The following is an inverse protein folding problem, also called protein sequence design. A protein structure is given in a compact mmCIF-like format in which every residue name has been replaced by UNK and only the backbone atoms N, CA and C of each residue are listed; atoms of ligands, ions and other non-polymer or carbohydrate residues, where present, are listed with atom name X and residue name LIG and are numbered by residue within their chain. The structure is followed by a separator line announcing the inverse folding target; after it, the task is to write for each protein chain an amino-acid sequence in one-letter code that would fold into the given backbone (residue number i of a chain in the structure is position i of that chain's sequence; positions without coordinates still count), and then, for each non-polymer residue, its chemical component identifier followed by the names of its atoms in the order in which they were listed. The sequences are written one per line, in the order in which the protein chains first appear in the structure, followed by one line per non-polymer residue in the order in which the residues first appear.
data_IF_226801288891
#
_entry.id   IF_226801288891
#
_cell.length_a   1.000
_cell.length_b   1.000
_cell.length_c   1.000
_cell.angle_alpha   90.00
_cell.angle_beta   90.00
_cell.angle_gamma   90.00
#
_symmetry.space_group_name_H-M   'P 1'
#
loop_
_entity.id
_entity.type
_entity.pdbx_description
1 polymer ?
#
# COMPACT_ATOMS: atom_id res chain seq x y z
N UNK A 1 -13.91 -43.28 -8.62
CA UNK A 1 -14.19 -41.78 -7.97
C UNK A 1 -12.74 -41.22 -8.79
N UNK A 2 -13.13 -40.04 -9.02
CA UNK A 2 -11.90 -39.23 -10.11
C UNK A 2 -11.60 -38.31 -9.02
N UNK A 3 -10.51 -37.70 -8.70
CA UNK A 3 -9.72 -36.67 -8.33
C UNK A 3 -10.49 -35.62 -8.83
N UNK A 4 -10.75 -34.67 -8.01
CA UNK A 4 -10.57 -33.60 -8.44
C UNK A 4 -9.74 -32.78 -8.49
N UNK A 5 -9.26 -32.55 -10.43
CA UNK A 5 -8.13 -31.21 -10.32
C UNK A 5 -8.68 -29.86 -9.59
N UNK A 6 -8.28 -29.73 -8.80
CA UNK A 6 -8.15 -28.53 -7.85
C UNK A 6 -7.48 -27.85 -9.12
N UNK A 7 -8.30 -27.13 -10.30
CA UNK A 7 -8.01 -26.00 -11.05
C UNK A 7 -7.51 -24.86 -10.39
N UNK A 8 -6.22 -24.79 -9.88
CA UNK A 8 -5.95 -23.64 -9.01
C UNK A 8 -6.51 -22.33 -10.26
N UNK A 9 -7.24 -21.29 -9.92
CA UNK A 9 -7.19 -19.78 -10.65
C UNK A 9 -5.89 -19.12 -11.16
N UNK A 10 -5.71 -19.09 -12.55
CA UNK A 10 -4.13 -18.26 -12.32
C UNK A 10 -4.38 -17.06 -12.02
N UNK A 11 -5.61 -16.69 -12.30
CA UNK A 11 -5.55 -15.07 -12.09
C UNK A 11 -5.42 -15.03 -10.44
N UNK A 12 -5.85 -16.01 -9.52
CA UNK A 12 -5.47 -16.13 -8.41
C UNK A 12 -4.29 -15.84 -8.09
N UNK A 13 -3.08 -16.89 -8.54
CA UNK A 13 -1.96 -17.06 -8.95
C UNK A 13 -1.17 -15.49 -8.77
N UNK A 14 -1.49 -14.62 -9.54
CA UNK A 14 -0.84 -13.84 -10.20
C UNK A 14 -1.07 -12.74 -9.52
N UNK A 15 -2.13 -12.91 -8.43
CA UNK A 15 -2.47 -12.00 -8.17
C UNK A 15 -1.37 -11.91 -6.11
N UNK A 16 -1.19 -13.16 -6.00
CA UNK A 16 -0.89 -13.20 -4.80
C UNK A 16 0.79 -13.51 -4.50
N UNK A 17 1.45 -13.49 -6.48
CA UNK A 17 2.82 -13.21 -6.30
C UNK A 17 3.09 -12.15 -6.43
N UNK A 18 2.24 -10.82 -6.90
CA UNK A 18 2.57 -9.48 -7.40
C UNK A 18 2.12 -9.35 -5.64
N UNK A 19 1.42 -9.70 -5.14
CA UNK A 19 1.46 -9.10 -3.58
C UNK A 19 2.44 -9.58 -2.92
N UNK A 20 3.33 -10.45 -2.86
CA UNK A 20 4.26 -10.97 -2.23
C UNK A 20 5.23 -10.07 -2.54
N UNK A 21 5.59 -9.67 -3.87
CA UNK A 21 6.77 -8.64 -4.23
C UNK A 21 6.41 -7.09 -4.27
N UNK A 22 5.33 -7.18 -3.96
CA UNK A 22 4.85 -5.90 -3.32
C UNK A 22 4.82 -5.53 -2.09
N UNK A 23 5.00 -6.26 -0.69
CA UNK A 23 5.36 -6.74 0.51
C UNK A 23 7.05 -6.69 0.32
N UNK A 24 7.39 -7.82 -0.22
CA UNK A 24 9.31 -7.68 -0.22
C UNK A 24 9.63 -6.13 -0.60
N UNK A 25 9.22 -5.66 -1.14
CA UNK A 25 9.62 -4.70 -1.76
C UNK A 25 9.39 -3.40 -0.39
N UNK A 26 8.68 -3.20 0.19
CA UNK A 26 7.86 -2.40 1.42
C UNK A 26 8.62 -2.92 2.30
N UNK A 27 8.66 -4.74 2.57
CA UNK A 27 9.56 -4.71 3.73
C UNK A 27 11.05 -3.94 3.50
N UNK A 28 11.92 -4.37 2.78
CA UNK A 28 13.02 -3.79 2.07
C UNK A 28 13.41 -2.64 2.21
N UNK A 29 12.58 -1.63 2.01
CA UNK A 29 12.57 -0.26 1.21
C UNK A 29 12.49 0.48 2.03
N UNK A 30 11.01 -0.07 3.08
CA UNK A 30 11.13 1.30 4.09
C UNK A 30 10.65 1.49 5.49
N UNK A 31 10.62 -0.02 5.86
CA UNK A 31 11.18 -0.52 7.16
C UNK A 31 12.26 -0.51 7.96
N UNK A 32 12.13 0.44 8.91
CA UNK A 32 13.06 1.19 10.02
C UNK A 32 13.23 2.94 9.73
N UNK A 33 12.78 3.25 8.47
CA UNK A 33 12.42 4.45 7.56
C UNK A 33 11.73 5.80 8.38
N UNK A 34 12.41 6.98 8.35
CA UNK A 34 11.31 7.82 8.01
C UNK A 34 10.59 7.97 6.77
N UNK A 35 9.14 8.01 6.30
CA UNK A 35 8.77 8.22 5.24
C UNK A 35 7.96 9.07 5.76
N UNK A 36 7.91 9.64 3.81
CA UNK A 36 6.52 11.04 4.07
C UNK A 36 5.40 10.46 2.79
N UNK A 37 4.13 10.16 3.90
CA UNK A 37 3.29 10.05 2.97
C UNK A 37 2.33 11.26 2.06
N UNK A 38 2.26 10.81 0.67
CA UNK A 38 1.79 11.73 0.00
C UNK A 38 0.26 11.16 -0.10
N UNK A 39 -0.66 11.71 -0.62
CA UNK A 39 -1.78 11.42 -1.41
C UNK A 39 -2.81 12.33 -1.82
N UNK A 40 -3.15 11.76 -2.93
CA UNK A 40 -4.37 13.03 -3.64
C UNK A 40 -5.69 13.83 -2.98
N UNK A 41 -5.49 12.35 -1.77
CA UNK A 41 -7.11 12.86 -1.10
C UNK A 41 -6.91 13.84 0.23
N UNK A 42 -5.98 14.62 0.26
CA UNK A 42 -5.69 15.84 0.89
C UNK A 42 -6.12 16.68 -0.68
N UNK A 43 -6.90 17.56 0.00
CA UNK A 43 -7.05 19.07 -0.67
C UNK A 43 -5.99 20.10 -0.70
N UNK A 44 -4.80 19.85 0.35
CA UNK A 44 -4.22 20.57 -0.01
C UNK A 44 -2.43 20.15 0.36
N UNK A 45 -2.58 19.01 -0.77
CA UNK A 45 -1.27 17.41 -0.58
C UNK A 45 -0.52 18.15 0.74
N UNK A 46 -1.26 17.58 1.67
CA UNK A 46 -0.63 17.63 2.88
C UNK A 46 0.26 16.54 3.36
N UNK A 47 1.81 16.65 3.56
CA UNK A 47 2.31 15.63 3.44
C UNK A 47 2.43 14.84 4.89
N UNK A 48 2.35 13.63 5.32
CA UNK A 48 2.13 13.25 6.86
C UNK A 48 4.10 12.40 7.18
N UNK A 49 4.78 12.95 7.88
CA UNK A 49 5.68 12.04 8.05
C UNK A 49 5.46 11.04 9.30
N UNK A 50 6.20 9.98 8.73
CA UNK A 50 5.57 8.92 9.76
C UNK A 50 6.81 8.33 9.95
N UNK A 51 7.11 7.61 10.87
CA UNK A 51 8.50 6.27 11.09
C UNK A 51 7.68 4.80 10.80
N UNK A 52 8.15 3.75 10.37
CA UNK A 52 7.96 2.65 10.17
C UNK A 52 9.02 1.77 10.22
N UNK A 53 8.18 1.33 11.19
CA UNK A 53 9.22 0.12 12.26
C UNK A 53 9.01 -1.42 11.95
N UNK A 54 8.00 -1.36 11.15
CA UNK A 54 7.37 -2.79 10.74
C UNK A 54 6.66 -2.29 9.49
N UNK A 55 6.53 -3.39 8.60
CA UNK A 55 5.64 -3.54 7.46
C UNK A 55 4.16 -5.12 7.76
N UNK A 56 3.81 -5.07 7.86
CA UNK A 56 2.86 -5.91 8.07
C UNK A 56 1.75 -6.31 7.28
N UNK A 57 1.00 -7.41 6.58
CA UNK A 57 0.41 -7.99 6.10
C UNK A 57 -0.89 -8.22 6.97
N UNK A 58 -1.89 -7.37 6.91
CA UNK A 58 -2.88 -8.11 7.20
C UNK A 58 -4.26 -7.59 6.74
N UNK A 59 -5.61 -8.25 7.40
CA UNK A 59 -6.82 -8.29 6.81
C UNK A 59 -7.93 -6.77 7.90
N UNK A 60 -8.45 -6.43 6.90
CA UNK A 60 -8.78 -4.94 7.87
C UNK A 60 -10.21 -4.78 6.82
N UNK A 61 -11.38 -4.02 8.07
CA UNK A 61 -12.82 -3.60 7.12
C UNK A 61 -12.73 -2.58 6.71
N UNK A 62 -13.34 -2.68 5.15
CA UNK A 62 -13.41 -1.37 4.32
C UNK A 62 -14.39 -1.35 3.80
N UNK A 63 -15.39 -0.62 3.94
CA UNK A 63 -16.85 -0.54 3.03
C UNK A 63 -18.14 -1.79 3.58
N UNK A 64 -17.80 -2.50 4.93
CA UNK A 64 -18.24 -3.58 5.42
C UNK A 64 -17.23 -4.85 4.49
N UNK A 65 -16.61 -4.98 4.11
CA UNK A 65 -15.68 -5.84 3.39
C UNK A 65 -14.42 -6.42 4.26
N UNK A 66 -13.96 -7.15 4.08
CA UNK A 66 -12.40 -7.64 4.50
C UNK A 66 -11.84 -8.03 3.30
N UNK A 67 -10.52 -6.62 3.69
CA UNK A 67 -10.01 -6.60 2.29
C UNK A 67 -8.31 -6.67 3.19
N UNK A 68 -7.64 -7.39 2.68
CA UNK A 68 -6.08 -7.82 2.45
C UNK A 68 -5.35 -6.46 2.36
N UNK A 69 -4.50 -6.16 2.90
CA UNK A 69 -3.51 -4.93 2.98
C UNK A 69 -2.42 -5.23 3.78
N UNK A 70 -1.43 -3.97 4.12
CA UNK A 70 -0.99 -3.56 4.65
C UNK A 70 -0.68 -2.38 5.63
N UNK A 71 -0.24 -2.86 6.64
CA UNK A 71 -0.11 -1.44 7.98
C UNK A 71 1.24 -1.52 8.16
N UNK A 72 1.22 -0.19 7.82
CA UNK A 72 2.83 0.51 8.85
C UNK A 72 2.71 0.59 9.89
N UNK A 73 3.30 -0.12 11.11
CA UNK A 73 3.23 -0.60 12.17
C UNK A 73 4.52 0.70 12.90
N UNK A 74 3.88 1.42 13.89
CA UNK A 74 4.68 2.30 14.63
C UNK A 74 4.55 1.88 16.16
N UNK A 75 5.26 1.51 16.91
CA UNK A 75 4.99 1.43 18.28
C UNK A 75 4.39 2.47 19.29
N UNK A 76 5.15 3.08 18.69
CA UNK A 76 4.62 5.04 19.81
C UNK A 76 3.41 5.31 19.33
N UNK A 77 2.37 4.78 17.98
CA UNK A 77 1.24 5.06 17.86
C UNK A 77 0.17 4.30 17.84
N UNK A 78 -0.99 4.55 18.05
CA UNK A 78 -2.31 4.02 18.44
C UNK A 78 -2.58 3.13 17.20
N UNK A 79 -2.44 1.80 17.15
CA UNK A 79 -2.98 1.07 16.26
C UNK A 79 -4.31 1.66 15.10
N UNK A 80 -4.97 2.53 15.59
CA UNK A 80 -6.24 3.42 14.54
C UNK A 80 -5.85 4.43 14.01
N UNK A 81 -4.45 4.76 14.38
CA UNK A 81 -3.79 5.86 13.91
C UNK A 81 -2.75 5.33 12.58
N UNK A 82 -2.14 4.15 12.57
CA UNK A 82 -1.29 3.59 12.34
C UNK A 82 -1.71 3.38 10.64
N UNK A 83 -0.94 4.20 9.77
CA UNK A 83 -1.09 4.05 7.95
C UNK A 83 -1.91 3.00 7.51
N UNK A 84 -2.76 2.32 6.78
CA UNK A 84 -3.81 1.16 6.55
C UNK A 84 -3.81 1.47 4.77
N UNK A 85 -2.77 0.58 3.77
CA UNK A 85 -2.90 0.53 2.51
C UNK A 85 -3.31 -0.37 1.88
N UNK A 86 -4.05 -0.54 1.38
CA UNK A 86 -4.60 -1.17 0.76
C UNK A 86 -3.37 -2.07 -0.20
N UNK A 87 -3.62 -3.58 -0.63
CA UNK A 87 -2.48 -4.25 -2.07
C UNK A 87 -2.82 -3.42 -3.44
N UNK A 88 -1.63 -2.19 -3.66
CA UNK A 88 -2.13 -1.99 -5.50
C UNK A 88 -2.27 -3.05 -5.71
N UNK A 89 -2.81 -2.52 -7.17
CA UNK A 89 -3.37 -3.70 -8.66
C UNK A 89 -2.26 -3.69 -9.27
N UNK A 90 -0.84 -3.14 -9.36
CA UNK A 90 0.04 -3.05 -9.61
C UNK A 90 1.66 -2.93 -9.54
N UNK A 91 2.26 -3.33 -9.55
CA UNK A 91 3.69 -3.41 -9.06
C UNK A 91 4.44 -2.03 -8.51
N UNK A 92 4.61 -1.72 -7.76
CA UNK A 92 4.81 -0.31 -7.13
C UNK A 92 6.47 0.40 -7.67
N UNK A 93 6.05 0.93 -8.42
CA UNK A 93 7.16 1.92 -9.21
C UNK A 93 7.88 2.33 -8.22
N UNK A 94 9.35 2.54 -8.12
CA UNK A 94 10.32 2.52 -7.19
C UNK A 94 11.36 3.66 -8.48
N UNK A 95 11.66 5.15 -8.09
CA UNK A 95 12.02 5.95 -8.77
C UNK A 95 12.75 6.83 -7.70
N UNK A 96 13.89 7.27 -8.12
CA UNK A 96 15.08 8.19 -7.57
C UNK A 96 14.89 9.73 -7.90
N UNK A 97 14.76 10.50 -6.64
CA UNK A 97 14.52 11.78 -7.23
C UNK A 97 15.58 13.01 -6.33
N UNK A 98 16.60 13.76 -6.53
CA UNK A 98 17.37 14.29 -5.33
C UNK A 98 17.86 13.87 -3.85
N UNK A 99 18.29 12.99 -3.96
CA UNK A 99 18.53 12.02 -3.27
C UNK A 99 17.55 11.30 -2.47
N UNK A 100 16.02 11.36 -2.78
CA UNK A 100 14.92 11.00 -1.97
C UNK A 100 14.68 9.51 -3.38
N UNK A 101 13.86 8.53 -2.65
CA UNK A 101 13.42 7.22 -2.94
C UNK A 101 12.03 7.63 -3.15
N UNK A 102 11.35 7.72 -3.98
CA UNK A 102 9.79 7.23 -4.19
C UNK A 102 9.37 6.17 -4.47
N UNK A 103 7.90 5.46 -3.94
CA UNK A 103 7.50 4.94 -4.43
C UNK A 103 6.53 5.00 -4.56
N UNK A 104 5.62 4.72 -5.65
CA UNK A 104 4.29 5.40 -6.31
C UNK A 104 3.59 4.61 -6.54
N UNK A 105 2.10 4.38 -5.56
CA UNK A 105 1.11 3.42 -5.44
C UNK A 105 -0.33 3.48 -6.23
N UNK A 106 -0.37 3.22 -6.92
CA UNK A 106 -1.07 3.04 -8.08
C UNK A 106 -2.49 2.30 -7.74
N UNK A 107 -3.74 2.95 -8.01
CA UNK A 107 -5.14 2.68 -7.36
C UNK A 107 -5.14 1.87 -6.10
N UNK A 108 -4.11 1.96 -4.93
CA UNK A 108 -4.13 2.15 -3.58
C UNK A 108 -4.82 3.61 -2.88
N UNK A 109 -5.63 3.13 -1.77
CA UNK A 109 -5.86 3.99 -1.06
C UNK A 109 -4.98 3.90 0.95
N UNK A 110 -5.12 4.84 1.48
CA UNK A 110 -4.98 5.00 2.33
C UNK A 110 -6.12 4.92 3.11
N UNK A 111 -6.33 3.57 3.39
CA UNK A 111 -7.59 3.27 4.54
C UNK A 111 -8.51 4.15 5.50
N UNK A 112 -7.23 5.00 6.18
CA UNK A 112 -7.43 5.85 7.32
C UNK A 112 -8.16 7.14 6.62
N UNK A 113 -8.08 7.44 5.57
CA UNK A 113 -9.20 7.88 4.83
C UNK A 113 -9.78 7.65 4.15
N UNK A 114 -11.24 7.79 5.06
CA UNK A 114 -12.40 7.52 4.27
C UNK A 114 -12.77 7.96 3.05
N UNK A 115 -12.11 7.72 1.21
CA UNK A 115 -12.94 8.64 0.88
C UNK A 115 -12.27 7.13 -0.49
N UNK A 116 -13.45 6.51 -1.03
CA UNK A 116 -13.49 5.45 -2.26
C UNK A 116 -12.85 6.08 -3.46
N UNK A 117 -12.07 6.14 -4.25
CA UNK A 117 -10.90 6.77 -5.12
C UNK A 117 -11.58 5.95 -6.50
N UNK A 118 -13.17 5.30 -6.22
CA UNK A 118 -13.17 5.05 -7.88
C UNK A 118 -13.48 5.85 -9.08
N UNK A 119 -13.57 7.64 -8.85
CA UNK A 119 -13.81 8.21 -9.64
C UNK A 119 -13.02 9.38 -9.77
N UNK A 120 -11.43 9.46 -9.12
CA UNK A 120 -10.75 10.39 -8.72
C UNK A 120 -9.48 10.27 -9.98
N UNK A 121 -9.74 10.42 -11.41
CA UNK A 121 -8.78 10.71 -12.31
C UNK A 121 -8.07 9.23 -12.59
N UNK A 122 -8.81 8.43 -13.33
CA UNK A 122 -8.09 6.98 -13.62
C UNK A 122 -6.33 7.28 -14.39
N UNK A 123 -6.53 8.58 -15.01
CA UNK A 123 -5.52 8.91 -16.09
C UNK A 123 -4.58 10.00 -15.63
N UNK A 124 -4.49 10.64 -14.66
CA UNK A 124 -3.88 12.03 -14.21
C UNK A 124 -2.77 12.18 -13.03
N UNK A 125 -2.82 11.02 -12.12
CA UNK A 125 -2.26 11.36 -11.15
C UNK A 125 -2.02 9.93 -10.37
N UNK A 126 -0.94 9.52 -9.68
CA UNK A 126 -1.04 8.39 -8.72
C UNK A 126 -1.88 8.73 -7.47
N UNK A 127 -2.20 7.59 -6.77
CA UNK A 127 -3.29 7.82 -5.39
C UNK A 127 -2.68 8.10 -4.59
N UNK A 128 -1.37 7.68 -4.10
CA UNK A 128 -0.85 7.36 -2.93
C UNK A 128 1.00 7.43 -3.66
N UNK A 129 1.56 8.17 -2.75
CA UNK A 129 3.14 8.45 -3.24
C UNK A 129 3.88 8.22 -1.50
N UNK A 130 4.88 7.47 -1.45
CA UNK A 130 5.60 6.98 0.12
C UNK A 130 6.89 7.45 -0.96
N UNK A 131 7.76 8.51 -0.28
CA UNK A 131 9.44 9.10 0.03
C UNK A 131 9.90 8.88 1.41
N UNK A 132 11.42 8.38 1.17
CA UNK A 132 12.20 8.19 2.21
C UNK A 132 13.56 8.47 1.84
N UNK A 133 14.55 8.60 2.64
CA UNK A 133 15.85 8.79 2.92
C UNK A 133 16.82 7.84 2.42
N UNK A 134 18.08 8.17 2.33
CA UNK A 134 18.95 6.88 2.19
C UNK A 134 19.95 7.55 3.41
#
# INVERSE_FOLDING_TARGET
MRPSQNQVDPHAVMREELRNENLILLQTEITGKEIIIKTSTYRNNKERKYLVEEVKDEYFKDAGKLVRGIRLINNKTSKEEQPLLKYPSELIAMTTENKQKKLTLRYTSDVNFTRDFRRLCRDTKPDLEIYFYY
#
